data_IF_014663907432
#
_entry.id   IF_014663907432
#
_cell.length_a   1.000
_cell.length_b   1.000
_cell.length_c   1.000
_cell.angle_alpha   90.00
_cell.angle_beta   90.00
_cell.angle_gamma   90.00
#
_symmetry.space_group_name_H-M   'P 1'
#
loop_
_entity.id
_entity.type
_entity.pdbx_description
1 polymer ?
#
# COMPACT_ATOMS: atom_id res chain seq x y z
N UNK A 1 31.08 11.40 18.81
CA UNK A 1 32.22 10.26 18.60
C UNK A 1 31.95 9.41 17.30
N UNK A 2 31.59 9.79 16.15
CA UNK A 2 31.40 9.37 14.78
C UNK A 2 32.78 9.16 14.04
N UNK A 3 32.96 11.13 14.49
CA UNK A 3 34.06 11.63 13.44
C UNK A 3 35.50 10.84 13.38
N UNK A 4 35.89 10.20 14.10
CA UNK A 4 37.66 9.42 14.11
C UNK A 4 37.30 8.09 13.27
N UNK A 5 35.97 7.27 13.22
CA UNK A 5 36.23 5.68 12.72
C UNK A 5 35.71 6.44 11.06
N UNK A 6 35.04 7.46 11.03
CA UNK A 6 34.66 7.52 9.43
C UNK A 6 36.17 8.45 8.79
N UNK A 7 36.70 8.79 9.72
CA UNK A 7 38.34 9.78 8.78
C UNK A 7 39.18 8.22 8.82
N UNK A 8 39.18 7.37 9.37
CA UNK A 8 40.20 6.32 9.52
C UNK A 8 39.86 5.37 8.10
N UNK A 9 38.56 5.11 8.14
CA UNK A 9 38.16 4.17 6.93
C UNK A 9 38.16 5.14 5.53
N UNK A 10 38.22 6.90 5.46
CA UNK A 10 38.41 7.37 4.38
C UNK A 10 39.72 7.39 3.71
N UNK A 11 41.34 7.47 4.83
CA UNK A 11 42.11 7.67 4.52
C UNK A 11 42.60 5.54 4.43
N UNK A 12 41.60 4.76 4.67
CA UNK A 12 41.76 3.30 4.44
C UNK A 12 41.70 2.87 2.91
N UNK A 13 40.61 3.34 2.91
CA UNK A 13 40.02 3.58 1.33
C UNK A 13 41.41 4.50 0.21
N UNK A 14 41.69 5.28 1.01
CA UNK A 14 42.51 6.11 0.08
C UNK A 14 44.39 5.47 -0.27
N UNK A 15 44.36 4.85 0.75
CA UNK A 15 45.94 4.14 0.35
C UNK A 15 45.47 2.56 -0.05
N UNK A 16 44.30 2.23 -0.34
CA UNK A 16 43.42 0.92 -0.94
C UNK A 16 43.94 1.21 -2.96
N UNK A 17 43.12 3.08 -2.95
CA UNK A 17 43.09 3.30 -4.11
C UNK A 17 44.82 3.45 -4.68
N UNK A 18 45.53 4.27 -3.63
CA UNK A 18 46.96 4.42 -3.94
C UNK A 18 47.31 3.30 -3.88
N UNK A 19 47.17 1.83 -3.56
CA UNK A 19 47.90 0.56 -3.99
C UNK A 19 48.03 -0.48 -5.24
N UNK A 20 46.24 0.58 -5.79
CA UNK A 20 46.17 0.18 -7.49
C UNK A 20 47.55 0.82 -8.51
N UNK A 21 48.16 1.76 -7.96
CA UNK A 21 49.08 2.49 -8.96
C UNK A 21 50.46 1.52 -9.36
N UNK A 22 50.91 1.36 -10.60
CA UNK A 22 52.02 0.64 -10.90
C UNK A 22 53.28 1.26 -10.78
N UNK A 23 53.32 1.08 -9.38
CA UNK A 23 54.38 1.29 -8.27
C UNK A 23 55.45 -0.15 -8.52
N UNK A 24 56.60 -0.44 -7.73
CA UNK A 24 57.52 -1.12 -7.08
C UNK A 24 56.79 -1.73 -5.53
N UNK A 25 56.65 -3.17 -6.16
CA UNK A 25 56.11 -4.48 -5.75
C UNK A 25 56.09 -3.86 -3.65
N UNK A 26 57.40 -3.76 -2.98
CA UNK A 26 57.29 -3.36 -2.15
C UNK A 26 56.76 -2.09 -1.30
N UNK A 27 56.73 -0.90 -2.13
CA UNK A 27 55.55 0.12 -1.73
C UNK A 27 54.24 0.02 -1.83
N UNK A 28 54.10 -0.97 -2.96
CA UNK A 28 52.13 -1.48 -2.92
C UNK A 28 52.10 -2.18 -1.93
N UNK A 29 52.83 -3.19 -1.15
CA UNK A 29 52.80 -3.74 -0.52
C UNK A 29 52.65 -3.76 0.90
N UNK A 30 53.61 -1.79 1.39
CA UNK A 30 53.17 -1.34 2.42
C UNK A 30 52.06 -0.31 2.99
N UNK A 31 51.84 0.09 1.45
CA UNK A 31 50.70 0.87 1.40
C UNK A 31 49.58 0.17 1.98
N UNK A 32 49.14 -1.32 1.23
CA UNK A 32 48.28 -1.94 1.65
C UNK A 32 48.30 -2.47 3.22
N UNK A 33 49.18 -3.24 3.71
CA UNK A 33 49.60 -3.20 5.08
C UNK A 33 49.04 -1.73 5.89
N UNK A 34 49.13 -0.44 5.63
CA UNK A 34 49.07 0.53 6.61
C UNK A 34 47.32 0.28 6.25
N UNK A 35 46.85 0.31 4.74
CA UNK A 35 45.34 0.51 4.80
C UNK A 35 44.60 -0.45 5.69
N UNK A 36 45.11 -1.40 5.74
CA UNK A 36 44.21 -2.73 6.88
C UNK A 36 44.32 -2.48 8.26
N UNK A 37 45.55 -1.80 8.65
CA UNK A 37 45.42 -1.64 9.50
C UNK A 37 44.78 -0.34 9.87
N UNK A 38 44.57 0.69 9.03
CA UNK A 38 43.61 2.01 9.73
C UNK A 38 42.50 1.57 9.46
N UNK A 39 41.47 0.61 8.57
CA UNK A 39 40.77 -0.15 8.66
C UNK A 39 40.33 -1.12 9.33
N UNK A 40 41.21 -2.17 10.31
CA UNK A 40 41.05 -2.46 11.48
C UNK A 40 41.15 -1.23 12.42
N UNK A 41 41.43 -0.53 12.83
CA UNK A 41 41.55 0.64 14.02
C UNK A 41 40.09 0.93 13.62
N UNK A 42 39.78 1.72 12.46
CA UNK A 42 38.36 2.29 12.48
C UNK A 42 37.13 1.32 12.80
N UNK A 43 37.26 -0.07 12.57
CA UNK A 43 36.16 -1.01 12.91
C UNK A 43 36.30 -1.50 14.65
N UNK A 44 37.31 -1.63 15.18
CA UNK A 44 37.93 -1.92 16.30
C UNK A 44 37.05 -0.68 16.96
N UNK A 45 37.07 0.45 16.94
CA UNK A 45 36.49 1.72 17.59
C UNK A 45 34.98 1.82 17.50
N UNK A 46 34.73 1.48 15.99
CA UNK A 46 32.94 1.40 15.78
C UNK A 46 32.42 0.51 17.11
N UNK A 47 32.81 -0.59 17.18
CA UNK A 47 32.66 -1.69 17.80
C UNK A 47 32.68 -1.74 19.34
N UNK A 48 33.92 -1.20 19.68
CA UNK A 48 34.01 -0.68 20.96
C UNK A 48 33.14 0.61 21.71
N UNK A 49 32.96 1.25 20.45
CA UNK A 49 32.39 2.55 20.96
C UNK A 49 30.39 2.34 21.63
N UNK A 50 30.35 3.38 22.14
CA UNK A 50 28.72 3.75 22.87
C UNK A 50 28.13 3.68 21.45
N UNK A 51 28.07 4.03 20.46
CA UNK A 51 27.73 4.18 19.18
C UNK A 51 26.11 2.90 19.30
N UNK A 52 25.06 3.37 18.93
CA UNK A 52 23.88 2.36 18.14
C UNK A 52 24.40 2.05 16.74
N UNK A 53 25.56 1.87 16.15
CA UNK A 53 25.58 1.40 15.10
C UNK A 53 25.35 0.00 14.83
N UNK A 54 24.76 -0.35 13.15
CA UNK A 54 25.14 -1.45 13.30
C UNK A 54 25.70 -2.65 13.69
N UNK A 55 27.31 -2.21 12.84
CA UNK A 55 28.17 -3.17 13.30
C UNK A 55 28.53 -3.90 14.79
N UNK A 56 27.90 -2.36 15.63
CA UNK A 56 27.94 -3.02 17.10
C UNK A 56 27.15 -4.08 17.59
N UNK A 57 25.89 -3.45 17.06
CA UNK A 57 24.56 -4.30 17.25
C UNK A 57 24.98 -5.80 16.38
N UNK A 58 25.51 -5.69 15.90
CA UNK A 58 26.05 -7.29 14.96
C UNK A 58 26.49 -8.25 16.02
N UNK A 59 27.73 -7.26 16.28
CA UNK A 59 28.64 -7.88 17.02
C UNK A 59 27.85 -8.67 18.54
N UNK A 60 27.31 -7.91 18.92
CA UNK A 60 26.49 -8.27 20.06
C UNK A 60 25.58 -9.28 20.16
N UNK A 61 24.52 -9.31 19.07
CA UNK A 61 23.48 -10.46 18.03
C UNK A 61 23.80 -9.95 17.32
N UNK A 62 24.78 -11.42 17.00
CA UNK A 62 24.91 -12.11 15.75
C UNK A 62 23.72 -13.21 15.49
N UNK A 63 22.80 -13.47 15.74
CA UNK A 63 21.53 -14.33 15.31
C UNK A 63 20.06 -13.02 15.09
N UNK A 64 20.74 -11.65 15.37
CA UNK A 64 20.05 -10.60 14.45
C UNK A 64 19.90 -10.80 12.91
N UNK A 65 20.95 -10.98 12.57
CA UNK A 65 21.23 -11.50 10.79
C UNK A 65 20.27 -12.44 10.21
N UNK A 66 20.17 -13.32 10.93
CA UNK A 66 19.29 -14.63 10.86
C UNK A 66 17.64 -14.11 11.20
N UNK A 67 17.73 -13.46 12.23
CA UNK A 67 16.13 -12.90 12.21
C UNK A 67 15.48 -11.90 11.54
N UNK A 68 16.66 -10.85 10.93
CA UNK A 68 16.49 -9.82 10.08
C UNK A 68 16.00 -10.55 8.73
N UNK A 69 17.00 -11.66 8.21
CA UNK A 69 16.34 -12.09 7.01
C UNK A 69 15.22 -12.93 7.24
N UNK A 70 14.95 -13.72 8.14
CA UNK A 70 13.69 -14.77 8.32
C UNK A 70 12.59 -13.63 8.39
N UNK A 71 12.50 -12.79 9.40
CA UNK A 71 11.31 -11.58 9.58
C UNK A 71 10.92 -10.56 8.48
N UNK A 72 12.35 -10.38 7.14
CA UNK A 72 11.91 -9.51 6.06
C UNK A 72 11.23 -10.46 4.82
N UNK A 73 11.87 -11.84 5.12
CA UNK A 73 11.85 -12.66 4.07
C UNK A 73 9.99 -12.31 2.82
N UNK A 74 9.26 -12.53 3.63
CA UNK A 74 7.72 -12.17 2.98
C UNK A 74 7.79 -11.05 1.70
N UNK A 75 8.60 -9.54 2.57
CA UNK A 75 8.76 -8.63 1.27
C UNK A 75 9.77 -8.72 0.73
N UNK A 76 10.71 -9.48 0.63
CA UNK A 76 11.84 -9.58 0.05
C UNK A 76 12.06 -10.46 -1.19
N UNK A 77 11.26 -11.32 -0.74
CA UNK A 77 10.90 -12.68 -2.23
C UNK A 77 10.15 -12.37 -3.14
N UNK A 78 9.33 -11.70 -2.98
CA UNK A 78 8.02 -11.04 -4.36
C UNK A 78 9.65 -10.11 -5.42
N UNK A 79 10.82 -9.85 -4.79
CA UNK A 79 11.50 -9.29 -5.42
C UNK A 79 12.99 -9.93 -6.10
N UNK A 80 12.92 -11.08 -5.45
CA UNK A 80 14.25 -12.10 -5.74
C UNK A 80 13.90 -12.90 -7.41
N UNK A 81 12.94 -12.96 -8.22
CA UNK A 81 12.76 -13.71 -9.36
C UNK A 81 12.91 -11.93 -10.00
N UNK A 82 12.40 -11.38 -10.17
CA UNK A 82 12.71 -10.15 -11.27
C UNK A 82 14.19 -9.45 -11.21
N UNK A 83 15.24 -9.54 -9.67
CA UNK A 83 16.05 -9.21 -9.42
C UNK A 83 17.39 -10.30 -10.16
N UNK A 84 16.92 -11.54 -9.92
CA UNK A 84 17.56 -12.54 -10.62
C UNK A 84 17.32 -12.46 -12.32
N UNK A 85 16.16 -12.34 -12.91
CA UNK A 85 16.12 -12.24 -13.72
C UNK A 85 17.43 -11.13 -14.94
N UNK A 86 17.21 -9.96 -14.10
CA UNK A 86 18.05 -8.68 -14.15
C UNK A 86 19.19 -9.33 -14.37
N UNK A 87 20.01 -9.31 -12.98
CA UNK A 87 21.25 -10.52 -12.97
C UNK A 87 21.82 -11.56 -14.30
N UNK A 88 20.56 -12.33 -14.64
CA UNK A 88 21.22 -13.41 -15.47
C UNK A 88 21.19 -12.66 -16.92
N UNK A 89 20.37 -11.60 -17.54
CA UNK A 89 20.73 -10.80 -18.80
C UNK A 89 21.65 -10.15 -18.55
N UNK A 90 22.11 -9.53 -17.43
CA UNK A 90 23.67 -8.94 -17.40
C UNK A 90 25.01 -9.35 -17.30
N UNK A 91 24.39 -11.15 -16.57
CA UNK A 91 25.58 -11.72 -17.10
C UNK A 91 25.22 -12.63 -18.08
N UNK A 92 24.22 -12.79 -19.42
CA UNK A 92 24.55 -13.31 -20.28
C UNK A 92 25.18 -12.45 -21.06
N UNK A 93 25.05 -10.71 -21.10
CA UNK A 93 25.65 -9.92 -21.96
C UNK A 93 27.66 -10.17 -21.59
N UNK A 94 27.84 -10.33 -20.47
CA UNK A 94 29.16 -10.46 -20.06
C UNK A 94 29.67 -11.45 -20.77
N UNK A 95 28.87 -12.94 -20.68
CA UNK A 95 29.52 -13.50 -21.35
C UNK A 95 29.27 -13.85 -22.77
N UNK A 96 28.81 -13.44 -23.46
CA UNK A 96 29.02 -12.94 -25.13
C UNK A 96 29.91 -12.05 -25.43
N UNK A 97 30.17 -11.15 -24.69
CA UNK A 97 31.51 -10.38 -24.76
C UNK A 97 32.54 -11.26 -24.50
N UNK A 98 32.92 -12.24 -23.24
CA UNK A 98 33.76 -12.64 -23.27
C UNK A 98 34.12 -13.24 -24.26
N UNK A 99 32.76 -14.48 -25.10
CA UNK A 99 33.13 -14.48 -26.19
C UNK A 99 33.77 -14.02 -27.81
N UNK A 100 33.06 -12.46 -27.64
CA UNK A 100 33.84 -12.29 -28.69
C UNK A 100 35.28 -11.84 -28.93
N UNK A 101 35.23 -11.53 -27.03
CA UNK A 101 37.15 -11.15 -26.83
C UNK A 101 37.96 -12.52 -26.73
N UNK A 102 37.02 -14.04 -27.52
CA UNK A 102 38.23 -15.14 -27.73
C UNK A 102 38.83 -15.05 -29.20
N UNK A 103 38.16 -13.69 -29.77
CA UNK A 103 39.21 -13.39 -31.18
C UNK A 103 40.27 -13.18 -30.82
N UNK A 104 41.68 -13.58 -31.22
CA UNK A 104 42.97 -12.99 -31.05
C UNK A 104 43.27 -11.67 -31.99
N UNK A 105 43.13 -10.72 -31.81
CA UNK A 105 43.21 -9.28 -32.52
C UNK A 105 43.64 -8.19 -31.34
N UNK A 106 44.36 -7.08 -31.14
CA UNK A 106 44.73 -6.23 -30.08
C UNK A 106 43.30 -5.52 -29.86
N UNK A 107 42.53 -5.15 -30.97
CA UNK A 107 41.97 -3.93 -30.69
C UNK A 107 39.98 -4.45 -30.47
N UNK A 108 39.57 -5.51 -30.78
CA UNK A 108 38.55 -6.18 -29.79
C UNK A 108 38.75 -5.92 -28.59
N UNK A 109 39.88 -6.86 -28.48
CA UNK A 109 40.36 -7.35 -26.55
C UNK A 109 40.25 -5.86 -25.72
N UNK A 110 41.03 -5.20 -26.46
CA UNK A 110 41.19 -4.26 -25.77
C UNK A 110 39.92 -3.28 -25.40
N UNK A 111 39.32 -3.40 -26.50
CA UNK A 111 37.54 -2.32 -25.64
C UNK A 111 36.92 -3.59 -25.39
N UNK A 112 36.79 -4.74 -25.79
CA UNK A 112 35.65 -5.18 -24.82
C UNK A 112 36.14 -5.69 -23.40
N UNK A 113 37.54 -5.43 -23.27
CA UNK A 113 37.38 -6.08 -21.86
C UNK A 113 37.24 -5.00 -20.41
N UNK A 114 37.01 -3.69 -20.43
CA UNK A 114 37.07 -2.62 -19.46
C UNK A 114 35.33 -2.77 -19.23
N UNK A 115 34.68 -2.93 -20.54
CA UNK A 115 33.19 -3.15 -20.72
C UNK A 115 32.77 -4.19 -19.75
N UNK A 116 33.41 -5.44 -19.89
CA UNK A 116 33.01 -6.42 -19.27
C UNK A 116 33.45 -6.62 -17.85
N UNK A 117 34.71 -6.04 -17.18
CA UNK A 117 34.81 -5.87 -15.80
C UNK A 117 34.06 -4.43 -15.39
N UNK A 118 33.54 -3.71 -15.63
CA UNK A 118 32.29 -3.18 -15.89
C UNK A 118 30.92 -3.35 -15.66
N UNK A 119 30.63 -4.48 -16.38
CA UNK A 119 29.53 -5.37 -16.30
C UNK A 119 29.37 -6.26 -14.83
N UNK A 120 31.05 -7.33 -14.85
CA UNK A 120 31.28 -7.77 -13.65
C UNK A 120 30.98 -7.22 -12.43
N UNK A 121 31.47 -5.66 -12.22
CA UNK A 121 31.57 -4.94 -11.04
C UNK A 121 29.67 -4.73 -10.56
N UNK A 122 29.36 -4.22 -11.54
CA UNK A 122 27.94 -3.87 -12.22
C UNK A 122 26.52 -5.45 -11.39
N UNK A 123 26.91 -6.25 -11.70
CA UNK A 123 26.55 -7.42 -11.31
C UNK A 123 26.58 -7.94 -9.94
N UNK A 124 28.28 -7.58 -8.79
CA UNK A 124 28.46 -7.79 -7.75
C UNK A 124 27.76 -6.71 -7.02
N UNK A 125 27.96 -5.54 -7.63
CA UNK A 125 27.92 -4.36 -6.55
C UNK A 125 26.11 -4.45 -6.69
N UNK A 126 25.33 -5.27 -7.44
CA UNK A 126 24.12 -4.88 -7.57
C UNK A 126 23.53 -6.39 -6.43
N UNK A 127 24.33 -7.00 -6.55
CA UNK A 127 23.65 -8.64 -5.73
C UNK A 127 24.13 -7.91 -4.48
N UNK A 128 25.17 -7.22 -3.73
CA UNK A 128 25.51 -6.76 -2.61
C UNK A 128 23.93 -5.66 -2.31
N UNK A 129 23.98 -5.14 -2.99
CA UNK A 129 23.15 -3.74 -2.86
C UNK A 129 21.58 -4.71 -2.16
N UNK A 130 21.49 -5.60 -2.82
CA UNK A 130 19.96 -6.51 -2.99
C UNK A 130 20.19 -7.24 -1.60
N UNK A 131 21.34 -8.05 -0.72
CA UNK A 131 22.03 -8.09 0.71
C UNK A 131 21.75 -7.36 1.29
N UNK A 132 21.99 -5.73 1.44
CA UNK A 132 22.00 -4.91 2.27
C UNK A 132 20.54 -4.62 2.09
N UNK A 133 19.69 -4.93 1.15
CA UNK A 133 18.40 -4.33 1.46
C UNK A 133 17.50 -5.28 2.54
N UNK A 134 18.04 -6.65 1.95
CA UNK A 134 17.39 -7.87 2.21
C UNK A 134 17.78 -8.32 3.88
N UNK A 135 19.04 -7.66 4.88
CA UNK A 135 18.98 -7.58 6.11
C UNK A 135 18.20 -6.31 6.50
N UNK A 136 17.59 -5.41 6.00
CA UNK A 136 16.84 -4.58 6.25
C UNK A 136 17.45 -3.21 6.72
N UNK A 137 18.32 -2.46 5.84
CA UNK A 137 19.11 -1.49 5.46
C UNK A 137 18.57 -0.98 4.21
N UNK A 138 17.29 -0.41 4.31
CA UNK A 138 16.61 0.38 3.22
C UNK A 138 15.62 1.41 4.09
N UNK A 139 14.73 2.09 3.58
CA UNK A 139 13.98 2.99 4.04
C UNK A 139 12.27 1.64 3.30
N UNK A 140 12.06 1.48 4.53
CA UNK A 140 10.58 0.67 3.95
C UNK A 140 9.62 1.77 3.21
N UNK A 141 10.02 1.64 1.80
CA UNK A 141 9.23 2.42 0.85
C UNK A 141 7.84 2.09 0.84
N UNK A 142 6.76 2.81 1.51
CA UNK A 142 5.47 2.28 1.92
C UNK A 142 5.24 2.12 0.31
N UNK A 143 4.72 1.31 -0.24
CA UNK A 143 3.71 1.18 -1.60
C UNK A 143 3.10 2.35 -1.52
N UNK A 144 3.55 2.99 -2.60
CA UNK A 144 2.47 4.39 -3.33
C UNK A 144 1.40 3.59 -4.40
N UNK A 145 1.98 2.57 -5.16
CA UNK A 145 1.25 1.86 -6.06
C UNK A 145 0.98 0.71 -5.81
N UNK A 146 -0.63 0.17 -6.17
CA UNK A 146 -0.85 -1.59 -5.71
C UNK A 146 -1.47 -1.80 -7.34
N UNK A 147 -1.09 -2.76 -7.84
CA UNK A 147 -1.74 -3.34 -9.05
C UNK A 147 -1.73 -4.98 -8.35
N UNK A 148 -3.18 -5.62 -8.82
CA UNK A 148 -3.72 -6.76 -8.49
C UNK A 148 -5.18 -7.59 -9.24
N UNK A 149 -4.87 -8.37 -9.58
CA UNK A 149 -5.79 -8.83 -9.73
C UNK A 149 -6.88 -9.28 -8.42
N UNK A 150 -8.41 -8.98 -8.28
CA UNK A 150 -9.10 -9.22 -6.83
C UNK A 150 -10.13 -9.89 -7.62
N UNK A 151 -10.55 -10.52 -6.04
CA UNK A 151 -11.62 -11.27 -6.45
C UNK A 151 -13.23 -10.60 -5.71
N UNK A 152 -13.83 -11.42 -5.64
CA UNK A 152 -14.89 -10.71 -5.01
C UNK A 152 -14.83 -11.03 -3.28
N UNK A 153 -14.03 -11.54 -3.04
CA UNK A 153 -13.81 -11.78 -1.71
C UNK A 153 -12.62 -10.73 -0.95
N UNK A 154 -12.43 -10.24 -1.93
CA UNK A 154 -11.20 -9.00 -1.77
C UNK A 154 -11.79 -7.49 -1.57
N UNK A 155 -13.38 -7.30 -2.16
CA UNK A 155 -14.21 -6.19 -2.29
C UNK A 155 -14.59 -6.39 -0.35
N UNK A 156 -14.23 -5.57 0.47
CA UNK A 156 -14.41 -5.98 1.95
C UNK A 156 -15.78 -5.36 1.95
N UNK A 157 -15.88 -3.83 1.85
CA UNK A 157 -17.61 -2.98 1.89
C UNK A 157 -17.45 -2.59 0.58
N UNK A 158 -18.23 -1.36 0.42
CA UNK A 158 -18.55 -0.61 -0.46
C UNK A 158 -17.10 0.56 -0.88
N UNK A 159 -15.93 0.73 0.12
CA UNK A 159 -15.13 1.48 0.02
C UNK A 159 -13.65 0.98 0.59
N UNK A 160 -13.67 -0.19 0.03
CA UNK A 160 -12.67 -1.01 1.29
C UNK A 160 -12.15 -2.14 -0.31
N UNK A 161 -10.84 -2.20 -0.38
CA UNK A 161 -10.23 -3.33 -1.53
C UNK A 161 -9.37 -3.89 -0.92
N UNK A 162 -9.05 -5.27 -0.96
CA UNK A 162 -7.80 -5.87 0.14
C UNK A 162 -7.02 -6.33 -1.06
N UNK A 163 -5.91 -5.93 -1.40
CA UNK A 163 -4.50 -6.15 -2.10
C UNK A 163 -3.22 -6.94 -1.26
N UNK A 164 -3.57 -8.40 -1.79
CA UNK A 164 -3.01 -9.38 -0.69
C UNK A 164 -2.78 -9.55 0.84
N UNK A 165 -1.75 -8.77 1.73
CA UNK A 165 -1.97 -8.43 3.22
C UNK A 165 -2.69 -6.93 3.39
N UNK A 166 -3.12 -6.13 2.17
CA UNK A 166 -3.11 -4.74 2.74
C UNK A 166 -4.52 -4.30 2.34
N UNK A 167 -5.50 -4.23 3.41
CA UNK A 167 -6.44 -3.46 2.76
C UNK A 167 -6.36 -1.69 2.36
N UNK A 168 -6.86 -1.35 1.81
CA UNK A 168 -6.95 -0.24 0.83
C UNK A 168 -8.36 0.45 0.83
N UNK A 169 -7.93 1.57 1.63
CA UNK A 169 -9.41 2.47 1.53
C UNK A 169 -9.94 3.16 0.59
N UNK A 170 -10.87 4.02 -0.23
CA UNK A 170 -10.67 4.69 -1.48
C UNK A 170 -11.13 6.26 -0.88
N UNK A 171 -10.27 7.00 -1.37
CA UNK A 171 -10.31 8.13 -0.94
C UNK A 171 -11.54 9.03 -1.28
N UNK A 172 -11.83 10.03 -0.48
CA UNK A 172 -13.02 10.81 -0.52
C UNK A 172 -14.29 10.02 -0.68
N UNK A 173 -14.36 9.23 -0.80
CA UNK A 173 -15.83 8.38 -0.45
C UNK A 173 -15.85 7.60 0.84
N UNK A 174 -17.27 7.51 1.24
CA UNK A 174 -17.72 6.57 2.36
C UNK A 174 -18.84 6.04 1.93
N UNK A 175 -18.43 4.49 1.80
CA UNK A 175 -19.44 3.50 1.59
C UNK A 175 -20.71 3.37 2.67
N UNK A 176 -21.93 3.21 2.65
CA UNK A 176 -22.49 2.06 4.27
C UNK A 176 -21.93 1.04 4.54
N UNK A 177 -22.20 1.21 5.73
CA UNK A 177 -21.82 -0.09 6.69
C UNK A 177 -22.39 -1.34 6.41
N UNK A 178 -21.06 -2.42 5.96
CA UNK A 178 -21.90 -3.94 6.65
C UNK A 178 -23.04 -3.80 6.77
N UNK A 179 -24.15 -4.62 5.82
CA UNK A 179 -25.68 -4.51 6.41
C UNK A 179 -26.12 -3.45 7.33
N UNK A 180 -25.66 -2.16 6.59
CA UNK A 180 -26.27 -1.19 6.51
C UNK A 180 -27.74 -1.10 6.11
N UNK A 181 -28.93 -0.58 6.69
CA UNK A 181 -30.23 -0.71 6.12
C UNK A 181 -30.51 0.51 5.32
N UNK A 182 -30.99 0.67 4.15
CA UNK A 182 -31.80 1.71 3.60
C UNK A 182 -33.24 1.54 2.96
N UNK A 183 -34.44 2.85 2.86
CA UNK A 183 -35.42 2.39 2.26
C UNK A 183 -35.46 2.83 1.52
N UNK A 184 -36.53 1.78 0.05
CA UNK A 184 -36.18 2.25 -1.20
C UNK A 184 -37.55 3.68 -1.49
N UNK A 185 -38.33 4.03 -2.33
CA UNK A 185 -39.28 5.09 -2.90
C UNK A 185 -40.81 4.13 -1.92
N UNK A 186 -41.07 3.07 -1.48
CA UNK A 186 -41.80 2.44 -1.13
C UNK A 186 -41.74 2.15 0.18
N UNK A 187 -40.15 2.68 0.83
CA UNK A 187 -39.98 2.29 2.53
C UNK A 187 -39.76 0.95 2.55
N UNK A 188 -39.11 0.11 1.61
CA UNK A 188 -38.69 -1.35 1.77
C UNK A 188 -37.58 -1.21 1.79
N UNK A 189 -37.15 -1.58 3.27
CA UNK A 189 -36.23 -2.03 3.47
C UNK A 189 -35.17 -2.73 2.65
N UNK A 190 -33.80 -3.01 2.40
CA UNK A 190 -32.85 -3.31 1.72
C UNK A 190 -31.22 -2.77 2.11
N UNK A 191 -30.56 -4.04 2.00
CA UNK A 191 -29.07 -4.01 2.76
C UNK A 191 -28.16 -3.44 1.31
N UNK A 192 -28.15 -1.67 1.88
CA UNK A 192 -27.56 -0.78 0.92
C UNK A 192 -25.86 -1.04 1.60
N UNK A 193 -25.56 -1.98 2.43
CA UNK A 193 -24.18 -2.05 2.38
C UNK A 193 -23.40 -3.43 1.65
N UNK A 194 -24.88 -4.23 1.47
CA UNK A 194 -24.33 -5.25 0.81
C UNK A 194 -24.56 -5.12 -1.03
N UNK A 195 -25.26 -3.94 -1.47
CA UNK A 195 -25.27 -3.51 -2.46
C UNK A 195 -24.11 -2.99 -2.96
N UNK A 196 -23.46 -1.92 -2.23
CA UNK A 196 -22.52 -1.00 -2.47
C UNK A 196 -21.47 -1.50 -2.38
N UNK A 197 -21.13 -2.63 -2.04
CA UNK A 197 -19.49 -4.24 -2.21
C UNK A 197 -20.02 -4.77 -3.39
N UNK A 198 -21.47 -5.04 -3.73
CA UNK A 198 -21.21 -5.87 -4.99
C UNK A 198 -21.02 -4.62 -6.01
N UNK A 199 -21.34 -3.56 -6.23
CA UNK A 199 -21.36 -2.78 -7.40
C UNK A 199 -19.75 -1.75 -7.07
N UNK A 200 -19.19 -2.70 -5.91
CA UNK A 200 -17.66 -2.24 -5.81
C UNK A 200 -17.02 -3.54 -6.74
N UNK A 201 -17.40 -4.75 -6.65
CA UNK A 201 -17.24 -5.98 -7.27
C UNK A 201 -17.08 -5.61 -8.65
N UNK A 202 -17.99 -5.27 -9.13
CA UNK A 202 -18.75 -5.07 -10.73
C UNK A 202 -17.78 -4.26 -11.43
N UNK A 203 -16.86 -3.13 -10.51
CA UNK A 203 -16.48 -2.14 -11.58
C UNK A 203 -14.89 -3.13 -11.43
N UNK A 204 -14.73 -3.92 -10.11
CA UNK A 204 -13.08 -3.97 -10.23
C UNK A 204 -13.08 -5.72 -11.05
N UNK A 205 -13.95 -5.91 -11.25
CA UNK A 205 -13.95 -7.45 -11.75
C UNK A 205 -14.88 -7.70 -13.26
N UNK A 206 -14.58 -8.49 -13.72
CA UNK A 206 -12.94 -9.04 -14.39
C UNK A 206 -11.49 -8.35 -14.58
N UNK A 207 -10.56 -8.08 -13.87
CA UNK A 207 -9.88 -7.13 -14.60
C UNK A 207 -8.65 -6.84 -13.09
N UNK A 208 -7.32 -6.22 -14.22
CA UNK A 208 -6.25 -6.09 -12.83
C UNK A 208 -7.36 -4.80 -12.68
N UNK A 209 -6.66 -4.38 -10.99
CA UNK A 209 -7.18 -2.68 -10.51
C UNK A 209 -5.89 -2.33 -10.02
N UNK A 210 -5.71 -1.28 -10.74
CA UNK A 210 -4.18 -0.53 -10.52
C UNK A 210 -5.03 0.65 -9.34
N UNK A 211 -4.40 0.96 -8.01
CA UNK A 211 -4.78 1.52 -7.03
C UNK A 211 -3.56 2.66 -7.02
N UNK A 212 -3.54 4.07 -6.88
CA UNK A 212 -2.20 4.71 -6.47
C UNK A 212 -2.94 5.89 -4.79
N UNK A 213 -1.86 6.45 -4.30
CA UNK A 213 -1.78 7.42 -3.36
C UNK A 213 -2.17 8.67 -3.98
N UNK A 214 -3.38 9.39 -3.91
CA UNK A 214 -3.46 10.45 -4.13
C UNK A 214 -2.09 11.45 -4.39
N UNK A 215 -2.05 12.40 -4.84
CA UNK A 215 -0.37 13.04 -4.55
C UNK A 215 -1.21 14.70 -3.89
N UNK A 216 -0.88 15.13 -3.06
CA UNK A 216 -0.86 16.27 -2.01
C UNK A 216 -1.78 15.81 -0.53
N UNK A 217 -2.10 13.95 -0.22
CA UNK A 217 -2.64 14.00 0.76
C UNK A 217 -1.81 14.11 1.59
N UNK A 218 -0.50 14.35 1.61
CA UNK A 218 0.72 14.41 2.72
C UNK A 218 1.10 15.74 2.42
N UNK A 219 0.83 16.78 1.86
CA UNK A 219 1.13 18.13 2.35
C UNK A 219 -0.07 19.45 2.64
N UNK A 220 -1.29 18.81 2.46
CA UNK A 220 -2.33 19.76 2.20
C UNK A 220 -2.89 19.47 3.75
N UNK A 221 -2.41 18.63 4.58
CA UNK A 221 -2.74 17.43 5.78
C UNK A 221 -1.95 18.32 6.73
N UNK A 222 -1.14 19.10 6.72
CA UNK A 222 0.04 19.37 8.15
C UNK A 222 -0.50 20.16 8.69
N UNK A 223 -2.02 19.50 9.25
CA UNK A 223 -2.49 20.29 10.45
C UNK A 223 -3.63 19.27 10.79
N UNK A 224 -3.91 18.34 10.40
CA UNK A 224 -4.67 17.01 10.95
C UNK A 224 -4.49 16.06 11.04
N UNK A 225 -4.13 15.52 12.51
CA UNK A 225 -3.96 13.99 12.49
C UNK A 225 -4.82 13.33 12.07
N UNK A 226 -5.68 13.19 11.50
CA UNK A 226 -6.91 12.82 11.35
C UNK A 226 -7.03 11.97 9.74
N UNK A 227 -5.89 12.20 8.78
CA UNK A 227 -6.38 11.83 7.61
C UNK A 227 -5.25 10.97 7.30
N UNK A 228 -3.51 10.65 8.13
CA UNK A 228 -2.91 9.41 8.69
C UNK A 228 -3.38 8.40 8.48
N UNK A 229 -3.60 7.80 7.41
CA UNK A 229 -3.96 7.00 7.77
C UNK A 229 -5.44 6.14 8.15
N UNK A 230 -6.50 6.27 7.65
CA UNK A 230 -7.59 5.77 8.21
C UNK A 230 -7.27 4.24 8.89
N UNK A 231 -7.24 4.21 10.52
CA UNK A 231 -6.92 3.23 10.93
C UNK A 231 -5.80 2.14 10.43
N UNK A 232 -4.51 3.15 9.78
CA UNK A 232 -3.81 2.30 9.43
C UNK A 232 -4.23 1.36 8.18
N UNK A 233 -4.76 2.03 7.24
CA UNK A 233 -4.81 1.35 6.03
C UNK A 233 -4.60 2.72 5.02
N UNK A 234 -4.11 2.69 4.03
CA UNK A 234 -3.71 3.70 2.62
C UNK A 234 -4.70 4.23 2.22
N UNK A 235 -4.94 5.44 2.16
CA UNK A 235 -6.05 6.09 1.31
C UNK A 235 -5.58 6.13 -0.35
N UNK A 236 -6.65 5.83 -1.13
CA UNK A 236 -5.75 5.35 -2.51
C UNK A 236 -6.83 6.09 -3.88
N UNK A 237 -6.71 6.29 -4.82
CA UNK A 237 -7.75 6.46 -5.74
C UNK A 237 -7.15 4.91 -6.87
N UNK A 238 -8.37 4.40 -7.05
CA UNK A 238 -8.41 3.05 -7.78
C UNK A 238 -9.02 2.69 -9.26
N UNK A 239 -8.60 2.57 -10.30
CA UNK A 239 -9.24 1.63 -11.36
C UNK A 239 -8.76 0.35 -11.63
N UNK A 240 -9.62 0.40 -12.63
CA UNK A 240 -9.65 -0.69 -13.05
C UNK A 240 -9.33 -0.70 -14.78
N UNK A 241 -9.02 -2.23 -15.25
CA UNK A 241 -9.28 -2.41 -16.77
C UNK A 241 -9.74 -3.77 -17.12
N UNK A 242 -11.57 -3.33 -17.51
CA UNK A 242 -11.67 -4.88 -17.43
C UNK A 242 -11.69 -5.57 -19.22
N UNK A 243 -11.20 -6.24 -19.44
CA UNK A 243 -10.97 -6.75 -20.83
C UNK A 243 -12.95 -7.02 -21.21
N UNK A 244 -13.22 -6.56 -21.91
CA UNK A 244 -14.17 -6.65 -23.06
C UNK A 244 -15.33 -5.86 -22.39
N UNK A 245 -15.11 -4.87 -21.38
CA UNK A 245 -16.17 -4.00 -20.79
C UNK A 245 -15.61 -2.41 -20.48
N UNK A 246 -14.07 -2.43 -20.43
CA UNK A 246 -13.51 -1.37 -20.94
C UNK A 246 -12.86 -0.61 -19.38
N UNK A 247 -12.46 0.13 -19.52
CA UNK A 247 -11.51 0.63 -18.05
C UNK A 247 -12.35 1.54 -17.15
N UNK A 248 -12.58 1.03 -15.90
CA UNK A 248 -12.77 2.45 -15.21
C UNK A 248 -11.79 3.36 -14.53
N UNK A 249 -11.77 4.51 -14.81
CA UNK A 249 -10.62 5.38 -14.34
C UNK A 249 -10.33 5.81 -12.89
N UNK A 250 -11.34 5.99 -12.50
CA UNK A 250 -11.69 6.03 -10.54
C UNK A 250 -12.78 5.04 -10.30
N UNK A 251 -12.76 4.18 -9.60
CA UNK A 251 -14.04 3.13 -8.99
C UNK A 251 -15.12 4.07 -7.81
N UNK A 252 -14.30 4.88 -7.37
CA UNK A 252 -14.24 5.66 -6.02
C UNK A 252 -15.65 6.49 -6.64
N UNK A 253 -15.10 7.26 -8.12
CA UNK A 253 -16.43 8.29 -8.98
C UNK A 253 -16.93 7.26 -9.46
N UNK A 254 -16.92 6.03 -9.84
CA UNK A 254 -18.11 5.65 -10.46
C UNK A 254 -19.22 4.78 -9.48
N UNK A 255 -18.30 4.63 -8.22
CA UNK A 255 -19.42 4.37 -6.94
C UNK A 255 -20.41 5.43 -6.59
N UNK A 256 -19.82 6.76 -6.48
CA UNK A 256 -20.68 7.88 -6.11
C UNK A 256 -21.39 8.24 -7.30
N UNK A 257 -21.68 7.78 -8.41
CA UNK A 257 -21.99 8.42 -9.93
C UNK A 257 -23.44 7.22 -9.59
N UNK A 258 -23.24 6.08 -9.36
CA UNK A 258 -24.61 4.50 -9.45
C UNK A 258 -25.06 5.11 -8.13
N UNK A 259 -24.60 5.89 -7.14
CA UNK A 259 -25.21 6.39 -6.02
C UNK A 259 -25.07 5.15 -4.99
N UNK A 260 -24.07 4.39 -4.88
CA UNK A 260 -23.16 3.81 -3.65
C UNK A 260 -22.69 3.51 -2.96
N UNK A 261 -21.38 4.85 -2.98
CA UNK A 261 -20.68 5.56 -2.17
C UNK A 261 -21.62 6.81 -1.98
N UNK A 262 -20.83 7.88 -0.75
CA UNK A 262 -21.39 9.07 -0.53
C UNK A 262 -19.77 9.44 -0.71
N UNK A 263 -19.90 11.05 -0.71
CA UNK A 263 -18.41 11.68 -0.76
C UNK A 263 -18.94 12.30 0.38
N UNK A 264 -17.13 12.17 1.14
CA UNK A 264 -16.61 12.89 2.05
C UNK A 264 -17.21 13.90 2.42
N UNK A 265 -18.08 14.67 3.40
CA UNK A 265 -17.95 16.06 3.36
C UNK A 265 -17.33 16.35 4.95
N UNK A 266 -17.27 17.79 4.86
CA UNK A 266 -16.44 18.13 6.01
C UNK A 266 -17.29 18.51 6.79
N UNK A 267 -17.13 18.89 8.29
CA UNK A 267 -17.96 19.04 9.11
C UNK A 267 -18.69 20.34 8.24
N UNK A 268 -18.31 21.44 7.60
CA UNK A 268 -18.93 22.72 7.17
C UNK A 268 -20.09 22.15 6.10
N UNK A 269 -19.89 21.06 5.73
CA UNK A 269 -20.87 20.63 4.70
C UNK A 269 -20.06 20.79 2.88
N UNK A 270 -18.81 20.39 3.13
CA UNK A 270 -17.80 20.66 2.06
C UNK A 270 -17.26 19.69 1.38
N UNK A 271 -17.73 19.09 0.63
CA UNK A 271 -16.91 17.80 -0.54
C UNK A 271 -15.27 18.47 -0.60
N UNK A 272 -15.02 17.52 -0.08
CA UNK A 272 -13.21 18.44 -0.20
C UNK A 272 -12.78 17.65 -1.38
N UNK A 273 -13.10 16.56 -2.44
CA UNK A 273 -13.26 16.35 -3.57
C UNK A 273 -13.62 16.50 -4.55
N UNK A 274 -13.28 16.03 -6.09
CA UNK A 274 -13.48 16.03 -7.52
C UNK A 274 -15.19 15.41 -7.75
N UNK A 275 -15.91 14.99 -6.58
CA UNK A 275 -17.07 13.97 -6.69
C UNK A 275 -18.31 14.45 -6.66
N UNK A 276 -18.38 16.00 -6.40
CA UNK A 276 -19.90 16.07 -5.96
C UNK A 276 -20.73 16.63 -7.64
N UNK A 277 -20.46 16.61 -8.55
CA UNK A 277 -21.41 15.98 -9.70
C UNK A 277 -21.78 15.34 -10.09
N UNK A 278 -20.89 13.88 -9.87
CA UNK A 278 -21.56 12.60 -9.79
C UNK A 278 -23.03 12.43 -8.50
N UNK A 279 -22.44 13.23 -7.28
CA UNK A 279 -23.57 13.08 -6.38
C UNK A 279 -24.71 13.78 -6.84
N UNK A 280 -24.74 14.62 -7.09
CA UNK A 280 -25.70 15.47 -7.44
C UNK A 280 -26.25 14.75 -8.76
N UNK A 281 -25.75 14.40 -9.76
CA UNK A 281 -26.53 13.46 -10.59
C UNK A 281 -27.28 12.39 -9.84
N UNK A 282 -27.33 11.44 -9.49
CA UNK A 282 -26.77 10.37 -8.42
C UNK A 282 -28.46 10.75 -7.41
N UNK A 283 -28.54 12.33 -6.90
CA UNK A 283 -29.63 12.39 -6.11
C UNK A 283 -30.58 13.00 -6.68
N UNK A 284 -30.31 13.89 -8.46
CA UNK A 284 -31.40 14.21 -9.18
C UNK A 284 -31.95 12.74 -10.01
N UNK A 285 -31.26 11.42 -10.05
CA UNK A 285 -31.84 10.56 -11.03
C UNK A 285 -32.64 9.57 -9.53
N UNK A 286 -32.31 9.57 -8.34
CA UNK A 286 -32.60 9.21 -6.93
C UNK A 286 -32.80 7.52 -7.35
N UNK A 287 -31.08 7.37 -7.62
CA UNK A 287 -30.47 5.96 -7.84
C UNK A 287 -29.54 6.01 -6.49
N UNK A 288 -29.66 4.14 -5.93
CA UNK A 288 -28.84 3.17 -5.06
C UNK A 288 -29.16 4.08 -3.94
N UNK A 289 -28.47 4.20 -2.66
CA UNK A 289 -28.57 5.31 -1.75
C UNK A 289 -29.43 6.73 -1.57
N UNK A 290 -29.73 7.19 -2.72
CA UNK A 290 -30.67 8.45 -3.17
C UNK A 290 -32.05 7.74 -3.51
N UNK A 291 -32.26 6.49 -3.59
CA UNK A 291 -33.43 5.86 -4.24
C UNK A 291 -35.02 5.81 -3.09
N UNK A 292 -34.52 6.67 -1.56
CA UNK A 292 -35.17 6.86 -0.46
C UNK A 292 -34.77 7.49 0.65
N UNK A 293 -34.65 6.56 1.95
CA UNK A 293 -34.70 7.34 2.92
C UNK A 293 -32.93 6.22 3.31
N UNK A 294 -32.26 7.41 2.97
CA UNK A 294 -30.65 6.92 3.63
C UNK A 294 -30.21 7.93 4.64
N UNK A 295 -29.22 7.26 5.51
CA UNK A 295 -28.58 7.93 6.75
C UNK A 295 -27.12 7.65 6.22
N UNK A 296 -26.42 8.79 6.44
CA UNK A 296 -25.35 9.06 6.06
C UNK A 296 -23.97 8.30 6.80
N UNK A 297 -22.98 7.00 6.32
CA UNK A 297 -22.72 6.09 6.88
C UNK A 297 -21.97 6.74 8.62
N UNK A 298 -21.33 7.91 8.78
CA UNK A 298 -20.84 8.21 9.81
C UNK A 298 -22.27 8.54 10.66
N UNK A 299 -23.40 9.16 10.32
CA UNK A 299 -24.23 9.40 11.46
C UNK A 299 -24.69 7.83 11.82
N UNK A 300 -24.96 6.71 10.42
CA UNK A 300 -25.07 5.04 11.12
C UNK A 300 -24.03 4.78 12.15
N UNK A 301 -23.20 4.67 12.02
CA UNK A 301 -22.38 4.90 12.95
C UNK A 301 -22.60 4.93 14.31
N UNK A 302 -22.83 6.52 14.69
CA UNK A 302 -22.45 7.38 15.66
C UNK A 302 -23.44 7.62 16.17
N UNK A 303 -25.05 7.61 16.00
CA UNK A 303 -25.74 7.90 16.27
C UNK A 303 -27.33 6.94 16.43
N UNK A 304 -27.10 6.07 17.23
CA UNK A 304 -28.39 5.07 17.66
C UNK A 304 -29.89 5.76 17.37
N UNK A 305 -30.25 7.06 17.31
CA UNK A 305 -31.81 7.63 16.86
C UNK A 305 -31.50 7.37 15.16
N UNK A 306 -30.69 7.46 14.88
CA UNK A 306 -30.62 7.81 13.16
C UNK A 306 -30.63 6.16 12.34
N UNK A 307 -30.45 5.69 13.25
CA UNK A 307 -30.90 3.77 12.81
C UNK A 307 -32.17 4.16 12.96
N UNK A 308 -32.48 4.02 14.39
CA UNK A 308 -34.12 3.74 14.78
C UNK A 308 -35.01 4.22 14.19
N UNK A 309 -35.11 5.58 13.11
CA UNK A 309 -35.77 6.33 12.59
C UNK A 309 -35.66 5.45 11.36
N UNK A 310 -35.03 5.31 10.65
CA UNK A 310 -34.86 4.08 9.31
C UNK A 310 -35.99 2.53 9.83
N UNK A 311 -35.67 2.06 11.19
CA UNK A 311 -36.30 0.95 11.20
C UNK A 311 -37.99 1.12 11.54
N UNK A 312 -38.08 2.08 12.19
CA UNK A 312 -39.80 2.77 12.87
C UNK A 312 -40.61 3.04 11.27
N UNK A 313 -39.49 3.38 10.30
CA UNK A 313 -40.06 4.09 8.88
C UNK A 313 -40.41 2.82 8.00
N UNK A 314 -39.73 1.73 8.50
CA UNK A 314 -39.65 0.89 7.50
C UNK A 314 -41.63 -0.36 7.35
N UNK A 315 -41.52 -0.55 5.97
CA UNK A 315 -42.95 -0.98 5.77
C UNK A 315 -42.65 -2.97 5.31
N UNK A 316 -41.60 -3.02 5.60
CA UNK A 316 -41.32 -4.72 4.77
C UNK A 316 -39.98 -4.56 4.14
N UNK A 317 -39.44 -5.70 3.48
CA UNK A 317 -38.02 -6.32 2.97
C UNK A 317 -38.26 -6.14 1.39
N UNK A 318 -37.30 -5.74 1.05
CA UNK A 318 -37.49 -5.18 -0.99
C UNK A 318 -36.76 -6.90 -1.40
N UNK A 319 -37.72 -7.16 -1.97
CA UNK A 319 -37.88 -8.29 -3.08
C UNK A 319 -36.04 -8.78 -3.24
N UNK A 320 -34.85 -9.55 -2.44
CA UNK A 320 -33.90 -9.41 -2.91
C UNK A 320 -33.49 -11.65 -2.99
N UNK A 321 -32.38 -11.03 -2.90
CA UNK A 321 -31.80 -12.95 -2.45
C UNK A 321 -32.23 -13.27 -1.39
N UNK A 322 -32.71 -14.78 -1.35
CA UNK A 322 -33.30 -14.91 0.16
C UNK A 322 -31.96 -14.98 0.79
N UNK A 323 -30.90 -15.34 1.22
CA UNK A 323 -29.69 -15.38 2.23
C UNK A 323 -29.63 -13.54 2.50
N UNK A 324 -29.64 -12.70 1.49
CA UNK A 324 -29.90 -11.10 1.80
C UNK A 324 -31.13 -10.84 2.81
N UNK A 325 -31.91 -11.64 2.13
CA UNK A 325 -33.45 -11.03 2.81
C UNK A 325 -33.26 -11.89 4.50
N UNK A 326 -32.59 -12.74 4.96
CA UNK A 326 -32.72 -13.49 6.04
C UNK A 326 -31.73 -12.80 7.01
N UNK A 327 -31.03 -12.20 5.95
CA UNK A 327 -29.39 -11.24 7.33
C UNK A 327 -30.29 -10.01 7.16
N UNK A 328 -30.96 -9.66 6.47
CA UNK A 328 -31.19 -8.41 6.77
C UNK A 328 -32.28 -8.39 7.78
N UNK A 329 -33.24 -9.01 7.89
CA UNK A 329 -34.72 -9.53 8.88
C UNK A 329 -33.89 -9.57 10.11
N UNK A 330 -32.73 -10.28 10.38
CA UNK A 330 -32.22 -10.82 11.20
C UNK A 330 -31.35 -8.99 12.15
N UNK A 331 -30.95 -8.11 10.98
CA UNK A 331 -30.64 -6.97 11.97
C UNK A 331 -31.46 -6.04 11.92
N UNK A 332 -32.63 -5.96 10.85
CA UNK A 332 -33.86 -5.39 10.98
C UNK A 332 -34.47 -5.92 13.27
N UNK A 333 -34.53 -6.59 12.89
CA UNK A 333 -34.96 -7.40 14.41
C UNK A 333 -34.45 -6.95 15.66
N UNK A 334 -32.86 -7.02 15.53
CA UNK A 334 -31.61 -6.65 16.53
C UNK A 334 -31.47 -5.08 16.51
N UNK A 335 -32.23 -4.22 15.71
CA UNK A 335 -31.83 -3.11 15.75
C UNK A 335 -33.36 -2.34 16.61
N UNK A 336 -34.90 -3.43 16.17
CA UNK A 336 -35.28 -3.02 16.69
C UNK A 336 -35.64 -3.24 18.61
N UNK A 337 -34.88 -4.16 18.94
CA UNK A 337 -34.62 -4.73 19.76
C UNK A 337 -34.26 -3.35 20.82
N UNK A 338 -33.00 -2.60 20.17
CA UNK A 338 -32.45 -1.55 20.73
C UNK A 338 -32.93 -0.35 20.73
N UNK A 339 -33.85 -0.21 19.87
CA UNK A 339 -34.52 0.75 19.40
C UNK A 339 -35.30 1.27 21.01
N UNK A 340 -36.08 0.50 20.63
CA UNK A 340 -37.76 0.34 21.89
C UNK A 340 -38.82 0.90 20.82
N UNK A 341 -39.78 1.91 21.77
CA UNK A 341 -40.99 2.20 21.03
C UNK A 341 -40.35 3.65 20.61
N UNK A 342 -41.30 3.83 19.53
CA UNK A 342 -41.28 4.83 18.63
C UNK A 342 -41.48 6.49 19.69
N UNK A 343 -41.15 7.40 19.96
CA UNK A 343 -41.29 8.78 20.84
C UNK A 343 -42.62 8.98 20.40
N UNK A 344 -43.20 8.58 19.17
CA UNK A 344 -44.59 9.12 19.37
C UNK A 344 -45.27 7.96 19.98
N UNK A 345 -45.32 6.99 19.92
CA UNK A 345 -46.29 6.23 21.01
C UNK A 345 -46.34 6.27 22.51
N UNK A 346 -45.16 7.29 23.27
CA UNK A 346 -45.51 7.53 24.40
C UNK A 346 -46.75 8.81 24.64
N UNK A 347 -47.27 9.04 23.90
CA UNK A 347 -48.01 10.37 24.35
C UNK A 347 -49.77 9.65 24.67
N UNK A 348 -50.07 8.93 24.77
CA UNK A 348 -51.18 8.22 24.96
C UNK A 348 -51.22 6.89 26.29
N UNK A 349 -50.81 7.92 27.03
CA UNK A 349 -50.85 7.24 28.99
C UNK A 349 -51.56 8.71 29.92
N UNK A 350 -53.06 9.06 29.07
CA UNK A 350 -53.69 10.07 30.13
C UNK A 350 -53.49 9.66 31.74
N UNK A 351 -53.81 10.00 32.21
CA UNK A 351 -54.19 10.51 33.55
C UNK A 351 -55.06 9.30 34.30
#
# INVERSE_FOLDING_TARGET
>A
MILLPSVLLLAALGLFLLSTLQRLRRWRLLVLVMGTLLLAAATLQNISGTSSGVLSTLARHPDLVAAAFTGNWPSIGEFIAPALDVLLFMTAAVCIGCFIALTPGEAVERTIRPVNVGLIGAVLGGAIALLVAAIGFGPVAKRQVFIAYVDAVDAIDGDTIRMGDVSLRFWGVDAPEDHQICLDQQDMAFDCGQRAKDALVKLAIPGPVFCHTPSGLGAAVTGSAQLKESFGRPLVRCGSDQQGYGAVPDIARALVAMGYAYPYESPDGVIENDYAPEKQDAVIAEIGLHSGVFTPPTKWRNELQARCDVVWRHKGIANADPTETERLQLQIERLENSCGQPASAVTHAGP
#
